data_IF_298647334040
#
_entry.id   IF_298647334040
#
_cell.length_a   1.000
_cell.length_b   1.000
_cell.length_c   1.000
_cell.angle_alpha   90.00
_cell.angle_beta   90.00
_cell.angle_gamma   90.00
#
_symmetry.space_group_name_H-M   'P 1'
#
loop_
_entity.id
_entity.type
_entity.pdbx_description
1 polymer ?
#
# COMPACT_ATOMS: atom_id res chain seq x y z
N UNK A 1 6.62 19.01 -5.83
CA UNK A 1 5.23 18.70 -4.77
C UNK A 1 5.03 19.90 -3.64
N UNK A 2 3.78 20.56 -3.51
CA UNK A 2 3.45 21.38 -2.90
C UNK A 2 2.89 20.67 -1.36
N UNK A 3 3.54 21.03 -0.01
CA UNK A 3 2.74 20.99 1.11
C UNK A 3 1.83 21.42 1.40
N UNK A 4 1.00 20.17 2.04
CA UNK A 4 -0.79 21.51 2.27
C UNK A 4 -0.11 22.13 3.33
N UNK A 5 0.60 21.95 4.50
CA UNK A 5 0.75 23.01 5.38
C UNK A 5 1.60 24.26 4.96
N UNK A 6 1.69 24.46 3.75
CA UNK A 6 2.09 25.60 3.36
C UNK A 6 1.10 26.34 2.44
N UNK A 7 -0.19 25.64 2.47
CA UNK A 7 -1.39 26.49 2.31
C UNK A 7 -1.94 27.33 3.37
N UNK A 8 -1.89 28.18 4.22
CA UNK A 8 -2.09 28.88 5.42
C UNK A 8 -3.16 29.67 4.68
N UNK A 9 -3.47 29.96 3.37
CA UNK A 9 -4.64 31.09 3.40
C UNK A 9 -6.17 31.07 3.08
N UNK A 10 -7.25 31.15 3.46
CA UNK A 10 -8.95 30.67 2.34
C UNK A 10 -8.70 31.04 1.36
N UNK A 11 -8.13 32.01 0.81
CA UNK A 11 -8.33 32.56 -0.82
C UNK A 11 -6.38 33.01 -1.16
N UNK A 12 -6.19 32.16 -2.46
CA UNK A 12 -5.01 32.49 -3.16
C UNK A 12 -5.67 33.23 -4.26
N UNK A 13 -4.40 34.20 -4.37
CA UNK A 13 -4.73 34.55 -6.04
C UNK A 13 -3.95 33.68 -6.79
N UNK A 14 -4.76 34.00 -8.06
CA UNK A 14 -3.85 33.22 -9.35
C UNK A 14 -2.58 33.62 -9.67
N UNK A 15 -2.11 34.61 -9.28
CA UNK A 15 -0.82 34.80 -9.10
C UNK A 15 0.23 34.56 -8.41
N UNK A 16 -0.44 33.79 -6.86
CA UNK A 16 0.36 32.78 -6.04
C UNK A 16 0.14 31.47 -6.19
N UNK A 17 -0.76 31.25 -6.55
CA UNK A 17 -1.10 29.66 -7.32
C UNK A 17 0.12 29.56 -8.43
N UNK A 18 0.18 30.41 -9.20
CA UNK A 18 0.87 30.27 -10.63
C UNK A 18 2.65 30.38 -10.27
N UNK A 19 3.11 31.29 -8.76
CA UNK A 19 3.80 30.95 -8.54
C UNK A 19 4.13 29.67 -7.93
N UNK A 20 3.30 28.85 -6.94
CA UNK A 20 3.65 27.24 -6.19
C UNK A 20 3.98 26.42 -7.19
N UNK A 21 2.86 26.43 -8.11
CA UNK A 21 3.23 25.56 -9.36
C UNK A 21 4.24 25.84 -10.57
N UNK A 22 4.88 26.67 -10.10
CA UNK A 22 6.00 27.04 -11.27
C UNK A 22 5.51 27.07 -12.65
N UNK A 23 4.09 28.12 -13.13
CA UNK A 23 3.30 27.97 -13.61
C UNK A 23 3.28 29.53 -14.58
N UNK A 24 2.92 29.52 -15.78
CA UNK A 24 2.21 30.76 -16.24
C UNK A 24 1.20 31.12 -15.35
N UNK A 25 0.48 32.18 -14.81
CA UNK A 25 -1.09 32.71 -14.70
C UNK A 25 -1.60 32.52 -16.09
N UNK A 26 -1.11 32.54 -17.19
CA UNK A 26 -2.25 32.12 -18.58
C UNK A 26 -2.68 30.95 -18.08
N UNK A 27 -1.92 30.09 -17.85
CA UNK A 27 -2.26 28.64 -17.58
C UNK A 27 -3.08 28.30 -16.54
N UNK A 28 -3.15 29.18 -15.41
CA UNK A 28 -4.19 29.42 -14.66
C UNK A 28 -5.98 29.68 -15.17
N UNK A 29 -5.68 30.68 -15.86
CA UNK A 29 -6.96 31.68 -16.43
C UNK A 29 -6.90 30.40 -17.71
N UNK A 30 -6.43 29.66 -18.28
CA UNK A 30 -7.33 28.71 -19.17
C UNK A 30 -7.49 27.60 -18.36
N UNK A 31 -7.27 27.12 -17.14
CA UNK A 31 -7.76 26.19 -16.33
C UNK A 31 -8.99 26.63 -15.61
N UNK A 32 -9.23 27.58 -15.44
CA UNK A 32 -10.67 28.31 -15.06
C UNK A 32 -11.87 28.37 -16.47
N UNK A 33 -10.99 28.99 -17.29
CA UNK A 33 -12.12 28.42 -18.55
C UNK A 33 -12.61 26.86 -18.75
N UNK A 34 -11.45 26.35 -19.01
CA UNK A 34 -11.90 24.68 -19.06
C UNK A 34 -12.48 23.93 -17.28
N UNK A 35 -12.80 24.66 -16.62
CA UNK A 35 -13.29 24.21 -15.69
C UNK A 35 -12.64 23.62 -14.27
N UNK A 36 -11.55 23.32 -14.51
CA UNK A 36 -10.31 22.84 -13.94
C UNK A 36 -10.44 23.25 -12.68
N UNK A 37 -9.80 24.76 -12.33
CA UNK A 37 -9.73 25.35 -10.92
C UNK A 37 -10.99 26.14 -11.39
N UNK A 38 -12.50 26.04 -10.11
CA UNK A 38 -13.08 27.54 -10.32
C UNK A 38 -12.67 28.32 -9.02
N UNK A 39 -12.59 29.61 -10.04
CA UNK A 39 -12.12 30.63 -9.31
C UNK A 39 -13.58 31.49 -8.92
N UNK A 40 -13.24 32.34 -8.23
CA UNK A 40 -14.08 33.05 -7.40
C UNK A 40 -13.86 34.46 -7.88
N UNK A 41 -14.50 35.46 -7.74
CA UNK A 41 -13.95 36.96 -7.82
C UNK A 41 -14.04 37.39 -6.66
N UNK A 42 -13.62 38.51 -6.25
CA UNK A 42 -13.74 39.14 -5.22
C UNK A 42 -14.88 40.50 -5.73
N UNK A 43 -14.64 41.38 -4.59
CA UNK A 43 -15.61 42.75 -4.75
C UNK A 43 -14.72 43.64 -5.82
N UNK A 44 -13.41 43.41 -5.84
CA UNK A 44 -12.71 44.39 -7.05
C UNK A 44 -12.55 43.38 -8.38
N UNK A 45 -13.47 42.52 -8.62
CA UNK A 45 -13.57 41.79 -9.94
C UNK A 45 -11.93 41.15 -10.00
N UNK A 46 -11.36 40.71 -9.08
CA UNK A 46 -10.33 39.82 -9.02
C UNK A 46 -10.06 38.38 -8.93
N UNK A 47 -9.59 37.61 -9.63
CA UNK A 47 -9.54 36.16 -9.75
C UNK A 47 -9.05 35.41 -8.30
N UNK A 48 -9.78 34.61 -7.75
CA UNK A 48 -9.25 33.83 -6.34
C UNK A 48 -9.78 32.47 -6.56
N UNK A 49 -8.75 31.89 -5.59
CA UNK A 49 -8.86 30.27 -5.91
C UNK A 49 -9.23 30.12 -4.39
N UNK A 50 -9.97 29.38 -3.80
CA UNK A 50 -10.66 29.32 -2.69
C UNK A 50 -9.51 27.97 -1.70
N UNK A 51 -9.32 28.34 -0.55
CA UNK A 51 -8.16 27.04 -0.27
C UNK A 51 -8.93 25.70 -0.39
N UNK A 52 -10.05 25.37 -0.54
CA UNK A 52 -10.43 23.85 -0.47
C UNK A 52 -10.81 23.46 -1.84
N UNK A 53 -10.94 24.60 -2.69
CA UNK A 53 -10.75 23.86 -4.42
C UNK A 53 -9.18 23.65 -4.81
N UNK A 54 -8.44 24.46 -4.29
CA UNK A 54 -6.95 24.49 -4.62
C UNK A 54 -6.89 23.23 -4.25
N UNK A 55 -6.82 22.41 -2.85
CA UNK A 55 -6.47 21.02 -1.96
C UNK A 55 -7.00 20.39 -3.17
N UNK A 56 -8.05 19.97 -3.74
CA UNK A 56 -8.72 19.43 -4.47
C UNK A 56 -8.24 18.87 -5.70
N UNK A 57 -7.83 20.06 -6.19
CA UNK A 57 -7.34 20.38 -8.05
C UNK A 57 -6.17 19.57 -7.62
N UNK A 58 -5.07 19.88 -6.41
CA UNK A 58 -3.73 19.86 -6.71
C UNK A 58 -3.78 17.96 -6.11
N UNK A 59 -4.75 18.00 -4.95
CA UNK A 59 -4.84 16.62 -5.12
C UNK A 59 -4.99 15.50 -5.94
N UNK A 60 -5.80 16.04 -7.00
CA UNK A 60 -6.70 14.96 -8.02
C UNK A 60 -5.15 15.06 -9.46
N UNK A 61 -4.40 15.89 -9.28
CA UNK A 61 -3.37 16.26 -10.21
C UNK A 61 -1.85 15.33 -9.58
N UNK A 62 -1.78 14.30 -8.35
CA UNK A 62 -0.85 14.01 -7.54
C UNK A 62 0.21 15.16 -7.43
N UNK A 63 -0.30 16.45 -7.28
CA UNK A 63 0.53 17.78 -6.94
C UNK A 63 0.60 18.14 -5.64
N UNK A 64 -0.32 17.62 -4.60
CA UNK A 64 -0.36 18.20 -3.10
C UNK A 64 0.22 17.03 -2.54
N UNK A 65 1.49 17.16 -1.14
CA UNK A 65 1.68 16.58 0.02
C UNK A 65 0.68 17.06 0.73
N UNK A 66 0.19 16.29 1.36
CA UNK A 66 -0.74 16.09 2.43
C UNK A 66 0.24 15.88 3.82
N UNK A 67 0.37 17.20 4.34
CA UNK A 67 1.10 16.97 5.70
C UNK A 67 0.72 17.65 7.00
N UNK A 68 -0.42 18.03 6.86
CA UNK A 68 -1.32 18.73 7.55
C UNK A 68 -2.56 17.43 8.85
N UNK A 69 -2.31 16.19 8.55
CA UNK A 69 -2.92 15.25 9.10
C UNK A 69 -2.19 14.04 9.17
N UNK A 70 -0.30 14.22 9.48
CA UNK A 70 0.34 13.36 9.33
C UNK A 70 0.69 13.00 10.63
N UNK A 71 -0.33 12.39 11.48
CA UNK A 71 0.08 11.33 12.26
C UNK A 71 0.29 10.04 11.85
N UNK A 72 1.50 9.85 10.71
CA UNK A 72 1.63 8.67 10.59
C UNK A 72 1.09 7.45 11.21
N UNK A 73 0.57 6.36 10.37
CA UNK A 73 0.04 4.95 10.85
C UNK A 73 1.30 3.95 11.05
N UNK A 74 1.47 3.16 12.10
CA UNK A 74 2.55 1.61 12.00
C UNK A 74 1.00 0.59 11.43
N UNK A 75 1.52 0.15 10.70
CA UNK A 75 0.99 -0.28 9.59
C UNK A 75 1.29 -2.47 9.84
N UNK A 76 0.59 -2.94 10.26
CA UNK A 76 0.36 -4.41 11.23
C UNK A 76 -0.22 -4.75 9.67
N UNK A 77 0.81 -5.58 8.88
CA UNK A 77 -0.11 -6.47 7.62
C UNK A 77 0.13 -8.20 7.68
N UNK A 78 -1.15 -8.52 7.81
CA UNK A 78 -1.24 -10.24 8.18
C UNK A 78 -1.78 -10.84 7.12
N UNK A 79 -1.46 -12.30 6.27
CA UNK A 79 -1.90 -12.59 5.19
C UNK A 79 -2.05 -14.45 6.18
N UNK A 80 -2.49 -15.19 5.38
CA UNK A 80 -3.13 -16.57 5.24
C UNK A 80 -3.05 -16.63 3.76
N UNK A 81 -2.74 -18.18 3.26
CA UNK A 81 -3.26 -18.57 1.91
C UNK A 81 -4.27 -18.76 1.62
N UNK A 82 -5.51 -19.52 2.56
CA UNK A 82 -6.54 -20.15 2.21
C UNK A 82 -7.39 -19.76 3.42
N UNK A 83 -8.67 -19.90 3.23
CA UNK A 83 -9.83 -19.99 4.01
C UNK A 83 -9.73 -20.89 4.91
N UNK A 84 -9.41 -22.10 5.08
CA UNK A 84 -9.11 -23.04 6.08
C UNK A 84 -8.19 -22.27 7.09
N UNK A 85 -7.44 -22.05 6.35
CA UNK A 85 -6.32 -21.17 7.89
C UNK A 85 -6.75 -19.87 8.53
N UNK A 86 -7.63 -19.32 7.94
CA UNK A 86 -8.55 -18.50 8.50
C UNK A 86 -9.86 -18.79 9.77
N UNK A 87 -9.89 -19.83 8.98
CA UNK A 87 -11.04 -20.66 9.82
C UNK A 87 -10.44 -21.62 11.17
N UNK A 88 -8.95 -21.60 11.15
CA UNK A 88 -8.48 -22.34 12.11
C UNK A 88 -7.98 -20.98 12.96
N UNK A 89 -8.09 -19.79 12.83
CA UNK A 89 -7.44 -18.71 13.67
C UNK A 89 -6.34 -18.23 12.96
N UNK A 90 -5.36 -18.58 12.12
CA UNK A 90 -4.23 -18.49 12.07
C UNK A 90 -3.73 -17.06 11.25
N UNK A 91 -4.94 -15.87 11.05
CA UNK A 91 -4.38 -14.87 10.34
C UNK A 91 -4.79 -13.96 12.22
N UNK A 92 -5.90 -14.79 12.50
CA UNK A 92 -6.08 -14.18 13.96
C UNK A 92 -5.01 -13.96 14.89
N UNK A 93 -4.20 -15.09 14.96
CA UNK A 93 -2.79 -15.40 15.35
C UNK A 93 -1.54 -14.38 15.00
N UNK A 94 -1.74 -14.54 14.06
CA UNK A 94 -0.70 -13.23 13.07
C UNK A 94 -0.83 -12.02 13.45
N UNK A 95 -2.07 -11.43 13.71
CA UNK A 95 -2.40 -10.03 14.37
C UNK A 95 -1.74 -10.07 15.72
N UNK A 96 -2.34 -10.84 16.43
CA UNK A 96 -2.17 -10.76 18.31
C UNK A 96 -0.99 -10.66 18.35
N UNK A 97 -0.05 -11.93 17.38
CA UNK A 97 0.95 -11.67 17.62
C UNK A 97 2.00 -10.69 17.39
N UNK A 98 1.80 -9.72 16.83
CA UNK A 98 2.65 -8.78 15.96
C UNK A 98 2.28 -7.58 17.03
N UNK A 99 0.60 -7.60 17.24
CA UNK A 99 0.40 -6.39 18.33
C UNK A 99 0.62 -6.52 19.90
N UNK A 100 1.14 -7.62 20.41
CA UNK A 100 1.54 -8.14 21.78
C UNK A 100 3.11 -8.11 21.26
N UNK A 101 3.86 -8.50 20.33
CA UNK A 101 5.53 -7.90 20.22
C UNK A 101 5.40 -6.80 20.22
N UNK A 102 5.35 -5.17 19.75
CA UNK A 102 5.55 -4.34 19.18
C UNK A 102 5.13 -3.28 20.32
N UNK A 103 6.05 -2.96 21.51
CA UNK A 103 5.54 -1.99 22.60
C UNK A 103 5.18 -1.23 22.48
N UNK A 104 5.69 -0.42 20.81
CA UNK A 104 5.57 0.97 20.60
C UNK A 104 4.97 1.41 19.70
N UNK A 105 3.75 0.41 19.27
CA UNK A 105 3.27 0.83 18.02
C UNK A 105 2.15 2.25 18.11
N UNK A 106 2.12 2.99 17.67
CA UNK A 106 1.90 4.33 17.16
C UNK A 106 0.46 4.19 16.33
N UNK A 107 -0.50 4.59 16.90
CA UNK A 107 -1.75 4.63 15.80
C UNK A 107 -2.08 3.56 15.11
N UNK A 108 -1.83 2.35 15.43
CA UNK A 108 -1.49 1.00 14.82
C UNK A 108 -2.85 1.00 13.76
N UNK A 109 -2.60 0.42 12.22
CA UNK A 109 -4.10 0.31 11.04
C UNK A 109 -3.82 -1.25 11.02
N UNK A 110 -4.89 -2.10 11.26
CA UNK A 110 -4.53 -3.54 10.87
C UNK A 110 -5.08 -3.82 9.45
N UNK A 111 -4.01 -4.63 8.39
CA UNK A 111 -4.50 -4.69 7.32
C UNK A 111 -4.16 -6.53 7.22
N UNK A 112 -5.29 -6.94 7.19
CA UNK A 112 -4.99 -8.44 7.13
C UNK A 112 -6.43 -9.24 5.72
N UNK A 113 -5.43 -10.02 5.29
CA UNK A 113 -6.29 -10.96 3.84
C UNK A 113 -6.31 -11.79 4.04
N UNK A 114 -7.14 -12.44 3.14
CA UNK A 114 -6.61 -14.11 2.56
C UNK A 114 -6.48 -14.12 1.02
N UNK A 115 -4.93 -14.55 0.83
CA UNK A 115 -4.80 -14.47 -0.66
C UNK A 115 -3.40 -15.05 -1.16
N UNK A 116 -3.10 -15.82 -1.79
CA UNK A 116 -1.97 -16.54 -2.37
C UNK A 116 -0.69 -15.57 -2.42
N UNK A 117 0.67 -15.36 -1.91
CA UNK A 117 1.82 -14.42 -1.77
C UNK A 117 2.14 -14.47 -3.57
N UNK A 118 1.52 -15.35 -4.61
CA UNK A 118 1.68 -14.65 -5.88
C UNK A 118 0.69 -13.85 -6.47
N UNK A 119 -0.56 -13.65 -5.76
CA UNK A 119 -1.35 -13.41 -6.15
C UNK A 119 -1.10 -11.82 -5.98
N UNK A 120 -0.73 -10.95 -7.18
CA UNK A 120 -0.64 -9.21 -7.25
C UNK A 120 -1.91 -8.60 -7.06
N UNK A 121 -2.72 -8.95 -7.02
CA UNK A 121 -4.33 -8.17 -6.83
C UNK A 121 -5.20 -8.02 -6.03
N UNK A 122 -4.22 -8.86 -5.00
CA UNK A 122 -4.51 -8.47 -3.51
C UNK A 122 -4.92 -7.13 -2.98
N UNK A 123 -6.03 -6.82 -2.59
CA UNK A 123 -6.88 -5.99 -2.07
C UNK A 123 -6.02 -5.02 -1.00
N UNK A 124 -6.17 -5.71 -0.04
CA UNK A 124 -4.95 -5.09 1.37
C UNK A 124 -3.72 -4.57 1.07
N UNK A 125 -2.96 -5.68 0.25
CA UNK A 125 -1.65 -4.86 0.00
C UNK A 125 -1.69 -4.15 -0.83
N UNK A 126 -2.43 -3.53 -1.87
CA UNK A 126 -2.83 -2.44 -2.97
C UNK A 126 -3.17 -1.09 -1.60
N UNK A 127 -3.94 -1.44 -0.78
CA UNK A 127 -4.26 -0.62 0.15
C UNK A 127 -2.72 -0.19 1.05
N UNK A 128 -2.34 -0.97 1.59
CA UNK A 128 -1.09 -0.65 1.81
C UNK A 128 -0.25 0.13 1.16
N UNK A 129 0.14 -0.08 0.27
CA UNK A 129 0.80 0.44 -1.15
C UNK A 129 0.32 1.52 -0.97
N UNK A 130 -0.79 2.44 -1.69
CA UNK A 130 -1.84 3.18 -1.75
C UNK A 130 -1.11 4.12 -0.09
N UNK A 131 -1.55 3.90 0.82
CA UNK A 131 -1.35 4.32 2.22
C UNK A 131 0.40 4.79 2.14
N UNK A 132 1.29 4.19 1.79
CA UNK A 132 2.83 4.19 1.61
C UNK A 132 2.89 5.93 0.99
N UNK A 133 2.51 5.56 -0.30
CA UNK A 133 2.64 6.62 -1.57
C UNK A 133 1.86 7.86 -1.15
N UNK A 134 0.66 7.80 -0.47
CA UNK A 134 0.04 8.98 0.15
C UNK A 134 1.11 9.39 1.37
N UNK A 135 2.48 8.77 2.19
CA UNK A 135 2.99 9.38 3.03
C UNK A 135 1.86 9.11 4.55
N UNK A 136 1.39 8.24 4.65
CA UNK A 136 0.35 7.98 5.80
C UNK A 136 0.83 7.11 6.47
N UNK A 137 1.96 5.92 6.39
CA UNK A 137 2.54 5.27 7.42
C UNK A 137 4.20 5.57 7.21
N UNK A 138 4.70 4.52 8.99
CA UNK A 138 5.86 5.36 9.30
C UNK A 138 6.53 3.68 9.35
N UNK A 139 5.78 2.90 9.89
CA UNK A 139 6.26 1.74 10.12
C UNK A 139 5.56 0.75 9.12
N UNK A 140 5.66 -0.88 8.59
CA UNK A 140 5.36 -1.81 7.93
C UNK A 140 5.60 -3.08 9.14
N UNK A 141 4.84 -3.51 10.02
CA UNK A 141 5.10 -4.76 10.65
C UNK A 141 4.28 -6.22 10.09
N UNK A 142 5.77 -7.18 9.50
CA UNK A 142 5.10 -8.89 9.18
C UNK A 142 5.61 -9.32 10.21
N UNK A 143 5.00 -10.79 10.53
CA UNK A 143 5.57 -12.42 10.45
C UNK A 143 6.77 -12.46 9.76
N UNK A 144 6.91 -12.64 8.78
CA UNK A 144 7.71 -13.17 7.29
C UNK A 144 7.68 -11.58 6.52
N UNK A 145 8.74 -11.79 5.69
CA UNK A 145 8.92 -10.76 4.38
C UNK A 145 7.96 -11.54 3.22
N UNK A 146 7.42 -12.60 3.17
CA UNK A 146 6.47 -13.59 2.22
C UNK A 146 5.11 -13.11 2.35
N UNK A 147 4.63 -12.55 3.71
CA UNK A 147 3.83 -12.36 4.09
C UNK A 147 2.85 -10.59 2.80
N UNK A 148 4.06 -10.38 2.89
CA UNK A 148 3.78 -9.23 1.89
C UNK A 148 4.15 -9.78 0.31
N UNK A 149 4.92 -10.05 -0.27
CA UNK A 149 4.86 -10.88 -1.35
C UNK A 149 6.29 -11.96 -1.32
N UNK A 150 5.62 -13.32 -2.42
CA UNK A 150 6.93 -14.18 -2.17
C UNK A 150 7.54 -13.69 -3.18
N UNK A 151 7.78 -12.74 -4.20
CA UNK A 151 8.49 -12.31 -4.90
C UNK A 151 8.65 -11.09 -5.11
N UNK A 152 9.82 -10.51 -5.02
CA UNK A 152 9.80 -8.85 -5.72
C UNK A 152 10.05 -8.28 -3.72
N UNK A 153 9.99 -8.70 -3.07
CA UNK A 153 10.04 -7.76 -1.24
C UNK A 153 10.97 -6.89 -1.80
N UNK A 154 12.70 -7.46 -2.01
CA UNK A 154 13.01 -6.15 -2.35
C UNK A 154 12.58 -4.73 -3.45
N UNK A 155 11.77 -5.02 -4.08
CA UNK A 155 10.82 -3.81 -4.73
C UNK A 155 10.35 -2.86 -3.91
N UNK A 156 9.13 -3.85 -3.01
CA UNK A 156 8.53 -3.26 -1.85
C UNK A 156 9.22 -2.06 -0.82
N UNK A 157 10.68 -3.14 -0.88
CA UNK A 157 11.74 -2.66 0.19
C UNK A 157 11.76 -1.17 -0.06
N UNK A 158 12.27 -0.92 -1.05
CA UNK A 158 12.66 0.89 -2.19
C UNK A 158 11.85 1.32 -2.04
N UNK A 159 10.59 1.03 -2.50
CA UNK A 159 9.36 1.89 -2.69
C UNK A 159 9.06 2.25 -1.27
N UNK A 160 9.34 1.66 -0.29
CA UNK A 160 8.80 1.74 1.27
C UNK A 160 10.03 2.93 1.74
N UNK A 161 11.43 2.31 1.32
CA UNK A 161 12.32 3.13 1.35
C UNK A 161 12.40 4.62 1.30
N UNK A 162 11.49 4.81 -0.12
CA UNK A 162 12.07 5.94 -0.86
C UNK A 162 11.02 7.27 -0.07
N UNK A 163 9.85 6.40 0.74
CA UNK A 163 8.99 7.39 1.36
C UNK A 163 9.23 7.30 3.01
N UNK A 164 10.30 6.70 3.21
CA UNK A 164 10.63 6.90 4.42
C UNK A 164 10.00 6.22 5.44
N UNK A 165 9.05 4.84 4.57
CA UNK A 165 8.66 3.73 5.49
C UNK A 165 9.40 2.46 5.91
N UNK A 166 9.54 2.12 7.12
CA UNK A 166 10.28 0.78 7.58
C UNK A 166 9.59 -0.32 7.45
N UNK A 167 10.36 -1.47 6.82
CA UNK A 167 9.73 -2.91 6.87
C UNK A 167 10.24 -3.53 8.01
N UNK A 168 9.38 -3.83 9.19
CA UNK A 168 9.99 -4.60 10.21
C UNK A 168 9.55 -5.85 9.96
N UNK A 169 10.38 -6.79 10.42
CA UNK A 169 9.92 -8.21 10.16
C UNK A 169 9.74 -9.25 11.43
N UNK A 170 9.10 -9.02 12.06
CA UNK A 170 8.65 -9.87 13.86
C UNK A 170 8.70 -11.38 13.54
N UNK A 171 9.55 -12.04 13.51
CA UNK A 171 9.21 -13.58 13.76
C UNK A 171 9.15 -14.12 14.70
N UNK A 172 8.07 -14.89 13.84
CA UNK A 172 6.98 -15.90 14.83
C UNK A 172 7.56 -16.88 14.60
N UNK A 173 8.33 -17.75 15.47
CA UNK A 173 8.88 -19.32 15.21
C UNK A 173 8.13 -20.21 15.34
N UNK A 174 6.28 -20.02 15.94
CA UNK A 174 5.53 -20.98 15.66
C UNK A 174 4.73 -21.42 14.17
N UNK A 175 4.88 -19.83 13.02
CA UNK A 175 4.57 -19.98 11.86
C UNK A 175 5.80 -20.55 10.51
N UNK A 176 6.84 -21.12 11.04
CA UNK A 176 8.00 -21.48 10.39
C UNK A 176 7.55 -22.34 9.74
N UNK A 177 7.12 -23.18 9.80
CA UNK A 177 6.15 -24.74 9.21
C UNK A 177 5.62 -24.59 8.28
N UNK A 178 4.10 -23.89 8.95
CA UNK A 178 3.23 -23.12 7.88
C UNK A 178 3.77 -22.25 6.53
N UNK A 179 4.63 -21.70 6.88
CA UNK A 179 5.69 -20.82 5.91
C UNK A 179 6.45 -21.47 4.90
N UNK A 180 6.94 -22.97 5.01
CA UNK A 180 7.50 -23.47 4.21
C UNK A 180 6.36 -24.23 3.23
N UNK A 181 5.31 -25.05 4.14
CA UNK A 181 4.45 -25.55 3.27
C UNK A 181 3.78 -24.77 2.45
N UNK A 182 3.46 -23.29 2.60
CA UNK A 182 2.40 -22.32 1.77
C UNK A 182 3.73 -22.64 0.60
N UNK A 183 4.84 -22.01 0.94
CA UNK A 183 6.18 -21.70 0.10
C UNK A 183 5.78 -23.13 -1.37
N UNK A 184 5.69 -24.21 -0.71
CA UNK A 184 5.90 -25.27 -1.59
C UNK A 184 4.62 -25.31 -2.50
N UNK A 185 3.51 -24.78 -2.13
CA UNK A 185 1.88 -25.00 -3.13
C UNK A 185 1.87 -23.86 -4.38
N UNK A 186 2.64 -23.00 -3.49
CA UNK A 186 2.65 -22.15 -4.18
C UNK A 186 3.55 -22.50 -5.86
N UNK A 187 4.74 -22.86 -5.41
CA UNK A 187 5.74 -23.23 -6.63
C UNK A 187 5.31 -24.45 -7.19
N UNK A 188 4.39 -25.13 -6.49
CA UNK A 188 3.61 -26.00 -6.93
C UNK A 188 2.68 -25.78 -8.31
N UNK A 189 1.43 -24.63 -7.83
CA UNK A 189 0.77 -24.05 -8.50
C UNK A 189 1.51 -23.82 -9.56
N UNK A 190 2.65 -22.52 -9.80
CA UNK A 190 3.25 -22.10 -10.64
C UNK A 190 3.64 -23.17 -11.77
N UNK A 191 4.54 -24.28 -11.50
CA UNK A 191 4.46 -25.53 -12.16
C UNK A 191 3.41 -26.03 -12.54
N UNK A 192 2.05 -26.54 -12.54
CA UNK A 192 0.84 -26.86 -12.52
C UNK A 192 0.22 -25.89 -14.11
N UNK A 193 0.69 -24.23 -13.84
CA UNK A 193 0.11 -23.78 -14.80
C UNK A 193 1.24 -22.99 -15.86
N UNK A 194 2.64 -23.59 -16.11
CA UNK A 194 3.13 -23.77 -16.99
C UNK A 194 3.22 -25.03 -17.72
N UNK A 195 2.82 -26.56 -17.33
CA UNK A 195 2.69 -27.66 -17.35
C UNK A 195 1.58 -27.87 -18.27
N UNK A 196 0.58 -26.92 -18.15
CA UNK A 196 -0.60 -27.03 -18.74
C UNK A 196 -1.81 -28.21 -17.59
N UNK A 197 -1.13 -28.66 -16.50
CA UNK A 197 -1.89 -29.64 -16.36
C UNK A 197 -2.55 -28.85 -14.64
N UNK A 198 -4.05 -28.91 -14.45
CA UNK A 198 -4.82 -28.72 -13.36
C UNK A 198 -4.14 -28.99 -12.16
N UNK A 199 -4.60 -28.04 -11.57
CA UNK A 199 -4.00 -28.15 -10.14
C UNK A 199 -5.01 -29.01 -8.96
N UNK A 200 -5.95 -29.84 -10.12
CA UNK A 200 -6.81 -30.89 -9.44
C UNK A 200 -6.38 -32.14 -9.51
N UNK A 201 -4.99 -31.87 -10.67
CA UNK A 201 -4.55 -33.35 -11.07
C UNK A 201 -3.15 -33.46 -10.38
N UNK A 202 -2.91 -33.15 -9.26
CA UNK A 202 -1.32 -33.08 -8.40
C UNK A 202 -2.05 -33.52 -7.15
N UNK A 203 -2.33 -34.80 -6.96
CA UNK A 203 -2.93 -35.35 -5.44
C UNK A 203 -1.28 -35.55 -4.86
N UNK A 204 -1.07 -34.73 -3.76
CA UNK A 204 -0.14 -34.89 -2.87
C UNK A 204 -0.09 -35.91 -1.86
N UNK A 205 0.52 -36.68 -1.88
CA UNK A 205 1.00 -37.53 -0.80
C UNK A 205 1.74 -36.99 0.22
N UNK A 206 1.04 -37.10 1.37
CA UNK A 206 1.81 -36.40 2.26
C UNK A 206 2.86 -37.22 3.20
N UNK A 207 3.14 -38.64 2.36
CA UNK A 207 4.42 -39.64 2.65
C UNK A 207 5.74 -39.45 1.87
N UNK A 208 5.75 -39.34 0.51
CA UNK A 208 6.96 -39.08 -0.42
C UNK A 208 6.68 -37.94 -1.44
N UNK A 209 7.42 -36.84 -0.80
CA UNK A 209 7.71 -35.67 -1.85
C UNK A 209 8.56 -36.15 -3.00
N UNK A 210 8.37 -36.68 -4.27
CA UNK A 210 9.97 -36.85 -4.76
C UNK A 210 9.96 -36.24 -6.35
N UNK A 211 10.82 -34.81 -6.12
CA UNK A 211 10.88 -34.36 -7.09
C UNK A 211 11.31 -34.83 -8.57
N UNK A 212 11.80 -35.78 -8.97
CA UNK A 212 12.19 -36.77 -9.34
C UNK A 212 10.78 -36.96 -10.71
N UNK A 213 9.81 -37.01 -10.36
CA UNK A 213 9.14 -37.51 -11.01
C UNK A 213 8.30 -36.29 -12.06
N UNK A 214 8.83 -35.18 -11.73
CA UNK A 214 8.27 -33.83 -12.28
C UNK A 214 8.69 -33.63 -13.66
N UNK A 215 10.44 -34.03 -13.48
CA UNK A 215 10.91 -33.48 -14.99
C UNK A 215 10.93 -34.96 -15.99
N UNK A 216 9.87 -35.89 -15.89
CA UNK A 216 10.10 -37.25 -16.82
C UNK A 216 8.71 -36.63 -17.55
#
# INVERSE_FOLDING_TARGET
MIKQSELTKEQYTIGEVAAFLNINVKTIQRWDREGIFKCERTHTNRRVINRDNLIEVLNNRGMLFNDINNSKVDLIYARVSSHEQKAKGDLDRQVSFLVQSVQDLKNPTILAEVGSGLNNKREKLHQLLDMVLHGKVDRIFVTYRDRLTRFGFYYLEKVCSYHNVKIIVVKDASEEESVQEELAKDMLALIASFSGKNQKDIKFDDQNFNISEIFE
#
